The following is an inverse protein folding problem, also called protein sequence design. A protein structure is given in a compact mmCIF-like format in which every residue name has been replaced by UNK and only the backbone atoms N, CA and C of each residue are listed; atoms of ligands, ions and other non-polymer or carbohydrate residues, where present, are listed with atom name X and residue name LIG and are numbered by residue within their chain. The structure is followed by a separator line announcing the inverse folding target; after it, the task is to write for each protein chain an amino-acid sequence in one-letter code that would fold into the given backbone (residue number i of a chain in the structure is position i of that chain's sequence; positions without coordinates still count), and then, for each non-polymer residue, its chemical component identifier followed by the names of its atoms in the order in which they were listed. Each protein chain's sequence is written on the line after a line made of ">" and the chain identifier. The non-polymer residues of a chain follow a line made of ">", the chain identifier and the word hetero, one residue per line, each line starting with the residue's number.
data_IF_794112996632
#
_entry.id   IF_794112996632
#
_cell.length_a   1.000
_cell.length_b   1.000
_cell.length_c   1.000
_cell.angle_alpha   90.00
_cell.angle_beta   90.00
_cell.angle_gamma   90.00
#
_symmetry.space_group_name_H-M   'P 1'
#
loop_
_entity.id
_entity.type
_entity.pdbx_description
1 polymer ?
#
# COMPACT_ATOMS: atom_id res chain seq x y z
N UNK A 1 -5.98 -23.75 -25.36
CA UNK A 1 -6.31 -23.05 -24.52
C UNK A 1 -5.07 -22.28 -23.62
N UNK A 2 -3.76 -22.40 -24.48
CA UNK A 2 -2.64 -21.24 -23.66
C UNK A 2 -2.83 -19.20 -24.04
N UNK A 3 -3.49 -19.00 -25.06
CA UNK A 3 -4.07 -18.02 -25.14
C UNK A 3 -4.78 -16.83 -24.28
N UNK A 4 -6.05 -17.35 -23.49
CA UNK A 4 -6.58 -16.31 -22.84
C UNK A 4 -5.75 -16.02 -21.71
N UNK A 5 -4.88 -16.39 -20.50
CA UNK A 5 -4.46 -16.25 -19.36
C UNK A 5 -3.10 -14.98 -20.12
N UNK A 6 -2.54 -15.20 -21.35
CA UNK A 6 -1.50 -14.32 -21.62
C UNK A 6 -1.98 -12.83 -22.45
N UNK A 7 -3.18 -12.79 -22.99
CA UNK A 7 -4.48 -11.79 -22.69
C UNK A 7 -4.55 -11.31 -21.99
N UNK A 8 -5.66 -11.19 -21.22
CA UNK A 8 -5.77 -11.25 -19.61
C UNK A 8 -4.93 -10.33 -19.02
N UNK A 9 -3.00 -11.07 -19.30
CA UNK A 9 -1.97 -10.31 -18.40
C UNK A 9 -1.84 -9.40 -19.23
N UNK A 10 -1.89 -9.24 -20.69
CA UNK A 10 -1.24 -8.23 -21.17
C UNK A 10 -2.41 -7.08 -21.15
N UNK A 11 -3.86 -7.47 -21.31
CA UNK A 11 -4.62 -6.01 -21.17
C UNK A 11 -4.48 -5.34 -19.69
N UNK A 12 -4.48 -6.22 -18.65
CA UNK A 12 -3.95 -5.65 -17.47
C UNK A 12 -2.65 -5.01 -17.02
N UNK A 13 -1.72 -5.30 -17.85
CA UNK A 13 -0.43 -4.64 -17.57
C UNK A 13 -0.52 -3.81 -18.84
N UNK A 14 -1.25 -3.21 -20.00
CA UNK A 14 -1.59 -1.56 -20.82
C UNK A 14 -2.48 -1.14 -20.00
N UNK A 15 -3.06 -2.02 -19.50
CA UNK A 15 -4.43 -0.65 -18.50
C UNK A 15 -3.23 0.09 -16.84
N UNK A 16 -2.58 -1.12 -16.60
CA UNK A 16 -1.64 -0.07 -15.17
C UNK A 16 -1.13 0.19 -16.11
N UNK A 17 -0.39 0.50 -17.12
CA UNK A 17 0.25 1.72 -17.61
C UNK A 17 -0.45 2.86 -17.82
N UNK A 18 -1.85 2.81 -18.65
CA UNK A 18 -2.67 3.65 -18.94
C UNK A 18 -3.06 4.29 -17.91
N UNK A 19 -3.06 3.50 -16.93
CA UNK A 19 -3.58 4.62 -15.38
C UNK A 19 -2.84 5.25 -14.91
N UNK A 20 -1.56 4.64 -15.02
CA UNK A 20 -0.04 5.07 -14.54
C UNK A 20 -0.03 6.94 -15.23
N UNK A 21 -0.33 6.52 -16.51
CA UNK A 21 0.20 7.61 -17.31
C UNK A 21 -0.97 8.94 -16.97
N UNK A 22 -2.73 8.21 -16.85
CA UNK A 22 -3.91 9.31 -16.23
C UNK A 22 -3.55 9.66 -15.27
N UNK A 23 -3.11 9.20 -13.97
CA UNK A 23 -2.76 9.64 -12.93
C UNK A 23 -1.58 11.03 -12.43
N UNK A 24 -0.70 10.63 -13.31
CA UNK A 24 0.17 11.88 -13.76
C UNK A 24 -0.61 12.46 -14.73
N UNK A 25 -1.59 12.83 -15.53
CA UNK A 25 -2.10 13.89 -16.30
C UNK A 25 -3.14 14.21 -15.54
N UNK A 26 -4.06 13.73 -14.96
CA UNK A 26 -5.13 14.40 -14.02
C UNK A 26 -4.71 14.58 -12.23
N UNK A 27 -5.31 15.80 -11.96
CA UNK A 27 -5.01 16.10 -10.44
C UNK A 27 -6.15 17.50 -10.34
N UNK A 28 -5.87 17.62 -8.76
CA UNK A 28 -6.45 19.13 -8.55
C UNK A 28 -6.25 20.46 -9.62
N UNK A 29 -4.25 20.30 -10.07
CA UNK A 29 -4.35 21.59 -10.70
C UNK A 29 -4.27 20.71 -11.92
N UNK A 30 -5.10 21.51 -13.30
CA UNK A 30 -4.84 21.13 -14.82
C UNK A 30 -3.58 21.39 -15.02
N UNK A 31 -2.85 20.87 -15.84
CA UNK A 31 -1.74 20.79 -15.92
C UNK A 31 -2.08 20.17 -17.42
N UNK A 32 -1.83 20.85 -18.66
CA UNK A 32 -1.60 20.21 -19.98
C UNK A 32 -0.72 18.83 -20.09
N UNK A 33 -0.70 18.13 -20.99
CA UNK A 33 -0.33 17.16 -21.11
C UNK A 33 0.70 16.92 -21.85
N UNK A 34 1.21 17.79 -22.56
CA UNK A 34 2.25 18.32 -23.11
C UNK A 34 3.71 18.71 -21.64
N UNK A 35 3.12 20.01 -21.07
CA UNK A 35 3.96 20.11 -19.93
C UNK A 35 4.11 19.23 -18.84
N UNK A 36 3.21 18.14 -18.58
CA UNK A 36 3.70 16.89 -18.17
C UNK A 36 4.37 16.38 -18.52
N UNK A 37 4.72 15.90 -20.19
CA UNK A 37 5.72 15.07 -20.74
C UNK A 37 7.22 16.12 -20.80
N UNK A 38 6.90 17.68 -20.88
CA UNK A 38 8.43 18.17 -20.94
C UNK A 38 8.51 18.20 -19.07
N UNK A 39 7.95 18.08 -18.13
CA UNK A 39 8.57 17.69 -16.96
C UNK A 39 9.16 16.57 -16.57
N UNK A 40 8.51 15.53 -17.42
CA UNK A 40 9.45 13.96 -17.18
C UNK A 40 10.28 14.25 -18.15
N UNK A 41 10.95 14.94 -19.49
CA UNK A 41 11.97 14.64 -20.12
C UNK A 41 12.82 15.81 -20.06
N UNK A 42 12.72 16.70 -19.19
CA UNK A 42 13.41 17.66 -18.70
C UNK A 42 13.36 18.88 -20.12
N UNK A 43 12.38 19.14 -20.59
CA UNK A 43 11.92 20.20 -21.27
C UNK A 43 11.12 21.43 -20.84
N UNK A 44 11.33 22.05 -21.28
CA UNK A 44 10.80 23.80 -21.17
C UNK A 44 9.21 23.94 -20.59
N UNK A 45 9.22 23.82 -19.45
CA UNK A 45 8.17 23.97 -18.72
C UNK A 45 7.84 24.80 -17.07
N UNK A 46 6.90 25.24 -17.04
CA UNK A 46 6.90 26.43 -16.26
C UNK A 46 7.84 25.77 -14.37
N UNK A 47 8.46 26.42 -13.85
CA UNK A 47 9.12 25.69 -12.81
C UNK A 47 8.27 25.09 -11.70
N UNK A 48 7.29 25.54 -11.35
CA UNK A 48 5.92 25.10 -10.65
C UNK A 48 5.34 23.53 -11.19
N UNK A 49 4.90 23.93 -12.22
CA UNK A 49 4.93 22.43 -13.26
C UNK A 49 5.38 21.17 -12.95
N UNK A 50 6.66 21.78 -12.86
CA UNK A 50 7.63 20.67 -12.75
C UNK A 50 8.08 19.98 -11.30
N UNK A 51 8.01 21.09 -10.62
CA UNK A 51 7.74 20.62 -8.98
C UNK A 51 6.42 19.89 -8.87
N UNK A 52 5.55 20.24 -9.40
CA UNK A 52 4.04 19.92 -8.89
C UNK A 52 4.46 17.96 -9.65
N UNK A 53 4.33 17.97 -11.26
CA UNK A 53 4.66 17.03 -11.93
C UNK A 53 5.81 15.83 -11.21
N UNK A 54 7.04 16.03 -10.66
CA UNK A 54 8.00 15.41 -10.48
C UNK A 54 8.32 14.98 -8.73
N UNK A 55 7.48 16.14 -8.05
CA UNK A 55 7.65 15.86 -6.55
C UNK A 55 6.25 15.54 -5.83
N UNK A 56 5.04 15.45 -6.57
CA UNK A 56 4.17 14.86 -6.22
C UNK A 56 3.47 14.26 -7.14
N UNK A 57 2.86 14.47 -7.92
CA UNK A 57 2.42 13.30 -9.14
C UNK A 57 3.24 12.15 -8.91
N UNK A 58 4.26 12.32 -9.57
CA UNK A 58 5.33 11.08 -10.03
C UNK A 58 5.55 10.19 -9.01
N UNK A 59 6.04 10.69 -7.80
CA UNK A 59 6.01 10.09 -6.48
C UNK A 59 4.49 9.12 -6.00
N UNK A 60 3.26 10.11 -5.75
CA UNK A 60 2.34 9.73 -5.65
C UNK A 60 2.58 8.47 -6.17
N UNK A 61 2.13 8.24 -7.89
CA UNK A 61 1.87 6.84 -8.73
C UNK A 61 2.63 5.88 -8.66
N UNK A 62 3.61 6.45 -8.31
CA UNK A 62 5.14 4.94 -7.89
C UNK A 62 4.76 4.54 -7.22
N UNK A 63 4.34 5.50 -5.82
CA UNK A 63 3.63 4.93 -4.26
C UNK A 63 2.72 3.64 -4.73
N UNK A 64 1.35 4.73 -5.24
CA UNK A 64 0.38 3.73 -5.39
C UNK A 64 0.87 2.35 -6.55
N UNK A 65 1.53 2.70 -7.54
CA UNK A 65 2.06 1.27 -8.25
C UNK A 65 2.77 0.53 -7.40
N UNK A 66 3.51 0.66 -6.51
CA UNK A 66 4.12 -0.69 -5.53
C UNK A 66 3.28 -1.16 -4.53
N UNK A 67 2.32 -0.12 -3.37
CA UNK A 67 1.29 -0.54 -3.09
C UNK A 67 0.72 -1.42 -3.42
N UNK A 68 0.13 -0.75 -4.31
CA UNK A 68 -0.90 -2.22 -4.94
C UNK A 68 -0.29 -3.63 -5.53
N UNK A 69 0.71 -3.17 -6.06
CA UNK A 69 1.89 -4.57 -6.30
C UNK A 69 2.16 -5.19 -4.83
N UNK A 70 1.95 -4.45 -3.80
CA UNK A 70 2.59 -5.81 -2.66
C UNK A 70 0.87 -5.82 -1.85
N UNK A 71 0.47 -4.97 -1.83
CA UNK A 71 -0.96 -5.56 -1.38
C UNK A 71 -1.59 -6.44 -2.07
N UNK A 72 -1.65 -6.42 -3.50
CA UNK A 72 -2.03 -7.54 -4.28
C UNK A 72 -0.68 -9.58 -4.24
N UNK A 73 0.11 -9.13 -3.59
CA UNK A 73 1.14 -10.23 -3.46
C UNK A 73 0.75 -10.88 -2.23
N UNK A 74 0.62 -10.37 -0.99
CA UNK A 74 0.54 -10.00 0.30
C UNK A 74 -1.15 -10.72 0.35
N UNK A 75 -2.33 -10.37 -0.35
CA UNK A 75 -3.41 -10.81 -0.62
C UNK A 75 -3.63 -12.00 -1.41
N UNK A 76 -2.53 -12.27 -2.35
CA UNK A 76 -2.75 -14.20 -2.74
C UNK A 76 -2.15 -14.99 -1.46
N UNK A 77 -1.21 -14.55 -1.02
CA UNK A 77 -0.64 -15.34 0.09
C UNK A 77 -1.46 -15.38 1.46
N UNK A 78 -2.12 -14.80 1.52
CA UNK A 78 -3.17 -14.85 2.85
C UNK A 78 -4.03 -15.71 2.45
N UNK A 79 -4.81 -15.50 1.45
CA UNK A 79 -5.89 -16.20 0.50
C UNK A 79 -5.54 -17.92 0.29
N UNK A 80 -3.90 -17.83 0.14
CA UNK A 80 -3.64 -19.78 0.21
C UNK A 80 -3.28 -19.69 1.13
N UNK A 81 -3.21 -19.33 2.07
CA UNK A 81 -2.16 -19.40 3.90
C UNK A 81 -3.53 -20.02 4.71
N UNK A 82 -4.74 -19.19 4.28
CA UNK A 82 -6.15 -19.03 4.73
C UNK A 82 -7.49 -20.34 4.01
N UNK A 83 -6.71 -20.70 2.84
CA UNK A 83 -7.30 -21.60 2.40
C UNK A 83 -8.97 -20.55 2.21
N UNK A 84 -8.64 -19.37 2.16
CA UNK A 84 -10.15 -18.78 1.78
C UNK A 84 -10.09 -17.51 0.67
N UNK A 85 -11.04 -17.51 -0.25
CA UNK A 85 -10.70 -16.03 -1.37
C UNK A 85 -11.12 -15.27 -0.92
N UNK A 86 -11.71 -14.71 0.07
CA UNK A 86 -12.52 -13.68 1.05
C UNK A 86 -11.12 -13.44 2.31
N UNK A 87 -9.94 -14.15 2.43
CA UNK A 87 -8.57 -13.37 3.20
C UNK A 87 -8.02 -12.48 2.44
N UNK A 88 -8.04 -11.06 3.37
CA UNK A 88 -7.21 -10.12 2.77
C UNK A 88 -5.89 -10.10 3.14
N UNK A 89 -5.06 -8.70 3.14
CA UNK A 89 -3.52 -8.39 3.71
C UNK A 89 -4.09 -8.13 4.99
N UNK A 90 -5.13 -7.40 5.80
CA UNK A 90 -5.21 -6.74 6.44
C UNK A 90 -6.08 -7.56 7.94
N UNK A 91 -6.39 -9.02 7.69
CA UNK A 91 -6.88 -9.77 8.70
C UNK A 91 -5.99 -10.18 9.58
N UNK A 92 -4.88 -10.24 9.44
CA UNK A 92 -3.85 -9.87 10.71
C UNK A 92 -3.78 -9.18 11.53
N UNK A 93 -4.55 -8.16 11.76
CA UNK A 93 -4.85 -6.41 12.41
C UNK A 93 -3.35 -5.46 12.44
N UNK A 94 -2.48 -5.72 10.86
CA UNK A 94 -1.47 -5.46 10.76
C UNK A 94 -1.64 -3.81 10.70
N UNK A 95 -2.75 -3.15 10.13
CA UNK A 95 -2.94 -2.25 9.68
C UNK A 95 -3.30 -1.31 11.21
N UNK A 96 -3.83 -1.68 12.35
CA UNK A 96 -4.30 -1.51 13.68
C UNK A 96 -3.15 -1.23 14.54
N UNK A 97 -2.07 -1.96 13.88
CA UNK A 97 -1.08 -2.30 14.85
C UNK A 97 0.04 -0.93 13.89
N UNK A 98 -0.19 -0.34 12.93
CA UNK A 98 0.50 0.51 11.87
C UNK A 98 -0.14 1.63 13.10
N UNK A 99 -1.67 2.14 12.69
CA UNK A 99 -2.37 2.47 13.19
C UNK A 99 -2.07 3.20 14.62
N UNK A 100 -1.91 2.25 15.59
CA UNK A 100 -1.63 2.30 16.97
C UNK A 100 -0.18 2.83 17.24
N UNK A 101 1.07 2.92 16.32
CA UNK A 101 2.34 3.18 16.43
C UNK A 101 2.18 4.74 16.01
N UNK A 102 1.44 4.89 14.93
CA UNK A 102 1.50 6.28 14.03
C UNK A 102 0.77 7.05 15.53
N UNK A 103 -0.59 6.39 16.05
CA UNK A 103 -1.15 7.88 17.07
C UNK A 103 -0.45 7.44 18.44
N UNK A 104 0.55 6.64 18.68
CA UNK A 104 1.46 7.02 19.68
C UNK A 104 2.20 8.44 19.58
N UNK A 105 3.26 8.07 18.30
CA UNK A 105 4.14 9.17 18.03
C UNK A 105 3.55 10.70 17.85
N UNK A 106 2.39 10.91 17.57
CA UNK A 106 1.47 12.08 17.25
C UNK A 106 1.11 12.64 18.35
N UNK A 107 0.57 11.50 19.28
CA UNK A 107 0.20 11.88 21.10
C UNK A 107 1.77 12.38 22.13
N UNK A 108 2.70 11.66 21.40
CA UNK A 108 4.21 12.34 21.81
C UNK A 108 4.63 13.25 21.47
N UNK A 109 4.34 13.70 20.46
CA UNK A 109 4.65 15.69 20.07
C UNK A 109 5.69 15.13 19.05
N UNK A 110 5.97 14.30 17.55
CA UNK A 110 7.26 13.96 17.71
C UNK A 110 6.35 14.07 16.03
N UNK A 111 6.11 15.04 15.53
CA UNK A 111 5.71 15.47 14.33
C UNK A 111 6.24 15.24 13.00
N UNK A 112 7.79 14.66 13.10
CA UNK A 112 8.26 14.57 11.73
C UNK A 112 7.78 13.54 11.20
N UNK A 113 7.61 13.55 9.60
CA UNK A 113 6.96 12.48 8.67
C UNK A 113 7.84 11.38 8.43
N UNK A 114 9.16 11.41 8.29
CA UNK A 114 10.09 10.05 8.31
C UNK A 114 9.44 9.03 10.31
N UNK A 115 9.58 10.01 11.28
CA UNK A 115 9.36 9.38 12.36
C UNK A 115 7.76 8.86 12.47
N UNK A 116 6.51 9.60 11.98
CA UNK A 116 5.18 9.08 11.61
C UNK A 116 5.34 7.62 10.91
N UNK A 117 6.31 7.67 9.67
CA UNK A 117 6.10 6.42 8.82
C UNK A 117 6.83 4.94 9.55
N UNK A 118 8.09 5.95 9.98
CA UNK A 118 8.78 4.83 11.04
C UNK A 118 7.94 4.24 11.96
N UNK A 119 7.03 4.94 13.04
CA UNK A 119 6.10 4.54 13.59
C UNK A 119 4.95 3.57 13.17
N UNK A 120 4.63 3.71 11.87
CA UNK A 120 3.46 2.96 11.17
C UNK A 120 4.14 1.53 11.14
N UNK A 121 5.45 1.48 10.39
CA UNK A 121 6.44 0.01 10.45
C UNK A 121 6.68 -0.37 11.13
N UNK A 122 7.14 0.18 12.61
CA UNK A 122 7.52 -0.51 13.93
C UNK A 122 5.90 -1.27 14.28
N UNK A 123 5.04 -0.81 14.24
CA UNK A 123 3.35 -1.04 14.73
C UNK A 123 2.90 -2.08 14.32
N UNK A 124 3.27 -1.82 12.98
CA UNK A 124 3.38 -3.10 11.98
C UNK A 124 3.95 -4.49 12.10
N UNK A 125 5.05 -4.08 12.34
CA UNK A 125 6.45 -5.19 12.79
C UNK A 125 5.89 -5.65 13.70
N UNK A 126 5.60 -5.29 14.86
CA UNK A 126 5.42 -5.95 16.39
C UNK A 126 3.80 -6.73 16.18
N UNK A 127 3.00 -6.27 15.57
CA UNK A 127 1.61 -7.15 15.35
C UNK A 127 1.97 -8.54 14.43
N UNK A 128 2.92 -7.94 13.62
CA UNK A 128 3.30 -9.43 12.90
C UNK A 128 4.01 -10.35 13.26
N UNK A 129 5.04 -10.25 14.18
CA UNK A 129 5.56 -10.88 15.12
C UNK A 129 5.29 -11.43 16.47
N UNK A 130 4.20 -10.72 16.89
CA UNK A 130 3.52 -11.52 17.54
C UNK A 130 2.59 -12.25 16.90
N UNK A 131 2.04 -12.20 16.13
CA UNK A 131 0.79 -13.48 16.03
C UNK A 131 1.93 -14.11 14.80
N UNK A 132 3.33 -14.13 14.83
CA UNK A 132 4.18 -15.20 14.38
C UNK A 132 4.76 -15.90 15.28
N UNK A 133 5.07 -15.46 16.41
CA UNK A 133 5.51 -16.23 17.94
C UNK A 133 3.77 -16.99 18.29
N UNK A 134 2.99 -16.36 18.12
CA UNK A 134 2.01 -17.38 18.70
C UNK A 134 1.65 -18.53 17.26
N UNK A 135 1.25 -18.02 15.87
CA UNK A 135 1.17 -18.80 15.23
C UNK A 135 2.27 -20.39 15.37
N UNK A 136 3.54 -19.75 15.44
CA UNK A 136 4.66 -20.74 16.09
C UNK A 136 3.93 -22.40 17.09
N UNK A 137 3.59 -21.46 17.73
CA UNK A 137 3.24 -22.26 19.03
C UNK A 137 1.57 -23.27 18.39
N UNK A 138 0.49 -22.32 18.36
CA UNK A 138 -0.81 -22.91 17.33
C UNK A 138 -0.66 -23.00 15.98
N UNK A 139 -1.01 -24.61 15.68
CA UNK A 139 -0.95 -25.26 14.70
C UNK A 139 -2.18 -25.10 13.82
N UNK A 140 -3.28 -24.07 14.59
CA UNK A 140 -4.42 -24.12 13.80
C UNK A 140 -4.39 -23.09 13.62
N UNK A 141 -4.66 -22.65 11.76
CA UNK A 141 -4.60 -21.69 11.13
C UNK A 141 -6.05 -20.60 11.19
N UNK A 142 -6.99 -21.42 11.73
CA UNK A 142 -8.54 -20.85 11.57
C UNK A 142 -8.44 -20.34 13.45
N UNK A 143 -7.41 -20.33 14.43
CA UNK A 143 -6.88 -19.82 15.20
C UNK A 143 -6.57 -18.29 15.34
N UNK A 144 -5.55 -18.42 14.15
CA UNK A 144 -4.44 -17.65 13.99
C UNK A 144 -5.34 -16.62 13.67
N UNK A 145 -6.09 -17.13 12.32
CA UNK A 145 -7.31 -15.99 11.97
C UNK A 145 -7.68 -14.88 13.31
N UNK A 146 -8.37 -16.04 13.92
CA UNK A 146 -9.57 -15.33 14.97
C UNK A 146 -8.78 -14.31 15.55
N UNK A 147 -7.64 -14.88 15.64
CA UNK A 147 -6.45 -14.18 17.03
C UNK A 147 -5.72 -12.63 16.26
N UNK A 148 -5.72 -12.68 15.03
CA UNK A 148 -5.50 -11.47 14.35
C UNK A 148 -6.83 -10.41 14.25
N UNK A 149 -8.24 -10.88 14.29
CA UNK A 149 -9.13 -10.17 13.91
C UNK A 149 -8.98 -9.72 15.28
N UNK A 150 -9.27 -10.42 16.32
CA UNK A 150 -9.62 -10.14 17.63
C UNK A 150 -8.49 -9.09 18.26
N UNK A 151 -7.02 -8.85 17.66
CA UNK A 151 -6.26 -7.59 18.04
C UNK A 151 -6.40 -6.96 17.35
N UNK A 152 -7.14 -6.93 16.10
CA UNK A 152 -7.47 -5.51 15.24
C UNK A 152 -8.42 -4.92 15.98
N UNK A 153 -9.67 -5.89 16.17
CA UNK A 153 -10.92 -4.68 17.18
C UNK A 153 -10.31 -4.54 18.33
N UNK A 154 -9.64 -4.95 19.45
CA UNK A 154 -9.11 -4.11 20.55
C UNK A 154 -8.29 -3.15 20.29
N UNK A 155 -6.99 -3.06 19.24
CA UNK A 155 -6.61 -2.17 19.09
C UNK A 155 -7.30 -0.50 18.21
N UNK A 156 -8.63 -0.90 17.82
CA UNK A 156 -9.34 0.23 17.33
C UNK A 156 -10.02 0.66 18.68
N UNK A 157 -10.36 0.19 19.47
CA UNK A 157 -11.26 0.91 20.65
C UNK A 157 -10.04 1.45 21.63
N UNK A 158 -8.70 1.39 21.49
CA UNK A 158 -7.92 1.94 21.84
C UNK A 158 -7.66 3.70 21.40
#
# INVERSE_FOLDING_TARGET
>A
MRSRPVILFTALSVLTVGLFLLDLAVGAVRIPVGDVWAALTGGDCPRTTAKIVLNIRLIKAVVALLAGAALSVSGLQMQTLFRNPLAGPYVLGISSGASLGVALVVLAGVGSSIGIAGAAWLGAAVVLLVIAAVGHRIKDIMVILILGMMFSLSLIHI
#
